data_IF_442894022941
#
_entry.id   IF_442894022941
#
_cell.length_a   1.000
_cell.length_b   1.000
_cell.length_c   1.000
_cell.angle_alpha   90.00
_cell.angle_beta   90.00
_cell.angle_gamma   90.00
#
_symmetry.space_group_name_H-M   'P 1'
#
loop_
_entity.id
_entity.type
_entity.pdbx_description
1 polymer ?
#
# COMPACT_ATOMS: atom_id res chain seq x y z
N UNK A 1 -30.46 23.88 -49.85
CA UNK A 1 -29.86 22.15 -50.13
C UNK A 1 -28.48 22.18 -49.18
N UNK A 2 -28.05 21.48 -47.96
CA UNK A 2 -26.70 21.37 -47.57
C UNK A 2 -26.22 20.67 -48.37
N UNK A 3 -24.95 21.03 -48.65
CA UNK A 3 -24.07 19.91 -49.01
C UNK A 3 -23.05 18.74 -47.57
N UNK A 4 -23.81 17.41 -48.09
CA UNK A 4 -23.48 16.40 -47.66
C UNK A 4 -21.64 15.96 -47.67
N UNK A 5 -21.19 16.45 -46.51
CA UNK A 5 -19.31 16.32 -46.20
C UNK A 5 -19.33 14.55 -46.03
N UNK A 6 -18.97 14.17 -47.62
CA UNK A 6 -18.87 12.44 -47.67
C UNK A 6 -17.82 11.93 -47.20
N UNK A 7 -16.55 12.91 -46.95
CA UNK A 7 -15.45 11.85 -46.07
C UNK A 7 -14.69 13.03 -45.35
N UNK A 8 -14.94 12.94 -44.07
CA UNK A 8 -13.93 13.96 -43.11
C UNK A 8 -12.66 13.42 -42.81
N UNK A 9 -12.59 12.05 -43.21
CA UNK A 9 -10.91 11.88 -42.60
C UNK A 9 -9.92 11.33 -44.20
N UNK A 10 -9.90 12.31 -44.78
CA UNK A 10 -8.57 11.66 -45.88
C UNK A 10 -7.21 11.92 -45.59
N UNK A 11 -6.63 12.55 -44.33
CA UNK A 11 -5.46 12.76 -43.88
C UNK A 11 -5.51 11.48 -42.46
N UNK A 12 -5.55 10.78 -41.98
CA UNK A 12 -5.46 9.91 -40.96
C UNK A 12 -4.21 9.23 -41.56
N UNK A 13 -2.78 10.15 -40.66
CA UNK A 13 -1.73 9.32 -41.39
C UNK A 13 -1.63 8.07 -40.52
N UNK A 14 -1.27 7.37 -41.66
CA UNK A 14 -1.12 5.34 -41.49
C UNK A 14 -0.74 5.39 -39.82
N UNK A 15 -1.82 4.70 -38.81
CA UNK A 15 -1.44 4.86 -37.44
C UNK A 15 -0.30 3.48 -37.35
N UNK A 16 0.81 3.97 -37.53
CA UNK A 16 1.60 2.98 -37.10
C UNK A 16 1.09 1.63 -36.18
N UNK A 17 0.81 0.52 -37.35
CA UNK A 17 0.53 -0.93 -36.25
C UNK A 17 1.06 -0.89 -35.05
N UNK A 18 0.58 -1.01 -33.92
CA UNK A 18 1.37 -1.02 -33.13
C UNK A 18 1.95 -2.60 -33.12
N UNK A 19 3.28 -2.60 -32.93
CA UNK A 19 4.10 -4.31 -32.99
C UNK A 19 3.42 -4.87 -31.63
N UNK A 20 3.02 -6.18 -31.80
CA UNK A 20 2.33 -6.84 -31.16
C UNK A 20 3.90 -7.54 -29.77
N UNK A 21 3.64 -7.08 -28.59
CA UNK A 21 4.66 -7.39 -27.71
C UNK A 21 5.37 -9.13 -27.97
N UNK A 22 6.48 -8.89 -27.83
CA UNK A 22 7.65 -9.46 -27.83
C UNK A 22 7.53 -10.29 -26.28
N UNK A 23 8.07 -11.62 -26.03
CA UNK A 23 8.30 -12.14 -24.82
C UNK A 23 9.29 -11.24 -23.95
N UNK A 24 10.28 -10.37 -24.66
CA UNK A 24 11.01 -9.55 -23.60
C UNK A 24 10.36 -8.82 -22.87
N UNK A 25 9.47 -8.19 -24.07
CA UNK A 25 8.56 -6.86 -23.46
C UNK A 25 7.77 -6.75 -22.18
N UNK A 26 7.16 -8.01 -22.03
CA UNK A 26 6.46 -9.15 -21.41
C UNK A 26 6.79 -9.36 -20.21
N UNK A 27 8.43 -9.56 -20.17
CA UNK A 27 9.06 -9.97 -18.91
C UNK A 27 9.63 -8.73 -18.30
N UNK A 28 10.06 -7.34 -19.41
CA UNK A 28 10.71 -6.34 -18.97
C UNK A 28 9.42 -5.92 -17.73
N UNK A 29 8.03 -5.26 -18.24
CA UNK A 29 7.07 -5.33 -17.84
C UNK A 29 6.18 -5.91 -16.41
N UNK A 30 6.21 -7.16 -16.53
CA UNK A 30 6.05 -8.06 -15.14
C UNK A 30 7.24 -7.56 -13.97
N UNK A 31 8.48 -7.37 -14.29
CA UNK A 31 8.93 -7.24 -13.14
C UNK A 31 9.08 -5.40 -12.77
N UNK A 32 8.55 -4.36 -14.07
CA UNK A 32 8.74 -3.20 -13.34
C UNK A 32 7.49 -2.98 -12.46
N UNK A 33 7.75 -2.78 -11.10
CA UNK A 33 6.67 -2.41 -9.87
C UNK A 33 5.67 -1.48 -10.30
N UNK A 34 5.78 0.00 -11.43
CA UNK A 34 4.74 0.80 -11.67
C UNK A 34 3.91 -0.20 -13.01
N UNK A 35 4.80 -0.86 -13.92
CA UNK A 35 4.09 -1.61 -14.95
C UNK A 35 3.17 -2.67 -14.18
N UNK A 36 3.05 -3.51 -13.22
CA UNK A 36 2.74 -4.07 -12.42
C UNK A 36 1.25 -3.16 -11.62
N UNK A 37 1.17 -2.55 -11.42
CA UNK A 37 0.50 -1.56 -10.02
C UNK A 37 -0.39 -0.97 -11.14
N UNK A 38 -0.12 -0.29 -12.78
CA UNK A 38 -0.89 -0.11 -13.34
C UNK A 38 -1.66 -0.74 -14.20
N UNK A 39 -1.21 -2.04 -14.21
CA UNK A 39 -1.84 -3.05 -14.79
C UNK A 39 -3.23 -3.61 -13.92
N UNK A 40 -3.17 -3.60 -12.90
CA UNK A 40 -4.11 -3.75 -11.75
C UNK A 40 -5.38 -3.20 -12.35
N UNK A 41 -6.76 -4.04 -12.18
CA UNK A 41 -7.74 -3.92 -12.84
C UNK A 41 -8.14 -2.61 -11.80
N UNK A 42 -8.63 -1.48 -12.35
CA UNK A 42 -9.21 0.03 -12.17
C UNK A 42 -10.94 -0.32 -11.05
N UNK A 43 -10.73 -0.03 -10.17
CA UNK A 43 -11.92 0.32 -9.08
C UNK A 43 -12.19 1.71 -8.42
N UNK A 44 -12.95 1.94 -8.19
CA UNK A 44 -13.46 3.14 -7.51
C UNK A 44 -13.23 3.00 -6.32
N UNK A 45 -12.87 4.06 -5.53
CA UNK A 45 -12.82 4.26 -4.52
C UNK A 45 -13.98 4.64 -3.41
N UNK A 46 -14.31 3.89 -2.58
CA UNK A 46 -15.51 3.86 -1.50
C UNK A 46 -15.73 5.24 -0.92
N UNK A 47 -14.61 5.63 -0.99
CA UNK A 47 -14.60 7.35 0.16
C UNK A 47 -14.47 8.28 -0.78
N UNK A 48 -13.29 8.50 -1.58
CA UNK A 48 -13.32 9.84 -2.73
C UNK A 48 -14.45 9.40 -3.75
N UNK A 49 -14.60 8.27 -4.74
CA UNK A 49 -14.98 8.12 -5.92
C UNK A 49 -13.92 7.97 -6.76
N UNK A 50 -12.75 8.50 -6.54
CA UNK A 50 -11.62 8.17 -7.79
C UNK A 50 -11.49 6.89 -8.19
N UNK A 51 -11.06 7.10 -9.42
CA UNK A 51 -10.85 5.59 -10.23
C UNK A 51 -9.59 5.18 -10.09
N UNK A 52 -9.05 4.54 -9.46
CA UNK A 52 -7.95 4.01 -9.46
C UNK A 52 -7.15 2.20 -9.34
N UNK A 53 -5.62 2.35 -9.92
CA UNK A 53 -5.72 0.57 -9.86
C UNK A 53 -5.94 -0.07 -8.94
N UNK A 54 -6.68 -1.10 -8.81
CA UNK A 54 -6.47 -2.06 -7.27
C UNK A 54 -5.15 -1.99 -6.46
N UNK A 55 -4.13 -1.88 -7.15
CA UNK A 55 -3.02 -1.93 -6.70
C UNK A 55 -2.34 -0.91 -5.37
N UNK A 56 -3.15 0.37 -5.94
CA UNK A 56 -3.15 1.75 -5.08
C UNK A 56 -4.05 1.87 -3.95
N UNK A 57 -5.24 1.21 -3.65
CA UNK A 57 -5.94 0.77 -2.72
C UNK A 57 -6.21 -0.49 -2.13
N UNK A 58 -6.14 0.05 -0.54
CA UNK A 58 -6.59 -0.78 0.56
C UNK A 58 -7.81 -1.61 0.56
N UNK A 59 -8.02 -3.13 0.91
CA UNK A 59 -9.27 -3.54 0.65
C UNK A 59 -9.85 -3.50 1.92
N UNK A 60 -10.62 -2.96 2.90
CA UNK A 60 -11.46 -2.73 4.02
C UNK A 60 -12.59 -3.54 3.88
N UNK A 61 -12.61 -4.56 5.37
CA UNK A 61 -14.24 -5.42 5.56
C UNK A 61 -14.30 -4.65 6.96
N UNK A 62 -15.47 -5.87 7.34
CA UNK A 62 -16.15 -6.41 8.23
C UNK A 62 -15.52 -6.81 9.20
N UNK A 63 -14.98 -7.20 10.70
CA UNK A 63 -14.00 -8.11 11.27
C UNK A 63 -15.28 -7.70 12.32
N UNK A 64 -15.52 -9.26 12.94
CA UNK A 64 -16.43 -9.09 14.11
C UNK A 64 -15.63 -8.84 15.68
N UNK A 65 -15.76 -7.80 16.54
CA UNK A 65 -15.32 -7.44 17.54
C UNK A 65 -15.13 -8.64 18.51
N UNK A 66 -13.94 -9.58 18.92
CA UNK A 66 -13.50 -9.91 20.30
C UNK A 66 -14.15 -9.75 21.62
N UNK A 67 -15.17 -10.16 21.88
CA UNK A 67 -16.05 -10.14 23.72
C UNK A 67 -17.06 -9.42 22.82
N UNK A 68 -17.99 -9.07 21.77
CA UNK A 68 -18.84 -8.26 21.49
C UNK A 68 -19.86 -8.54 20.48
N UNK A 69 -21.21 -8.64 20.32
CA UNK A 69 -22.00 -8.60 19.03
C UNK A 69 -21.89 -7.41 17.66
N UNK A 70 -20.93 -6.52 17.99
CA UNK A 70 -20.29 -5.91 17.11
C UNK A 70 -19.24 -5.37 15.88
N UNK A 71 -19.08 -5.14 14.99
CA UNK A 71 -18.87 -4.99 14.03
C UNK A 71 -17.69 -4.10 13.84
N UNK A 72 -16.31 -4.52 13.45
CA UNK A 72 -15.08 -3.13 13.22
C UNK A 72 -15.06 -3.33 11.56
N UNK A 73 -15.11 -2.09 11.22
CA UNK A 73 -14.50 -1.78 10.16
C UNK A 73 -13.07 -1.72 9.54
N UNK A 74 -12.32 -2.70 9.36
CA UNK A 74 -10.75 -2.53 9.29
C UNK A 74 -9.79 -3.01 7.77
N UNK A 75 -9.07 -2.45 7.93
CA UNK A 75 -8.06 -2.88 6.67
C UNK A 75 -7.72 -4.00 6.31
N UNK A 76 -8.60 -5.37 5.47
CA UNK A 76 -8.33 -6.71 6.11
C UNK A 76 -7.63 -7.15 4.94
N UNK A 77 -7.13 -6.01 3.74
CA UNK A 77 -5.99 -6.65 2.94
C UNK A 77 -4.29 -6.59 3.26
N UNK A 78 -4.84 -5.64 4.72
CA UNK A 78 -3.51 -5.95 5.36
C UNK A 78 -2.76 -6.66 6.84
N UNK A 79 -4.13 -6.91 6.85
CA UNK A 79 -4.41 -7.48 8.35
C UNK A 79 -4.26 -9.09 8.22
N UNK A 80 -4.98 -9.71 6.88
CA UNK A 80 -4.67 -11.22 6.41
C UNK A 80 -4.93 -12.20 7.46
N UNK A 81 -3.73 -12.85 8.09
CA UNK A 81 -3.92 -13.68 8.69
C UNK A 81 -4.30 -13.41 10.16
N UNK A 82 -3.68 -12.08 10.96
CA UNK A 82 -4.35 -11.87 12.48
C UNK A 82 -6.01 -11.99 12.24
N UNK A 83 -6.82 -12.12 11.31
CA UNK A 83 -8.21 -11.94 11.61
C UNK A 83 -8.57 -13.42 11.21
N UNK A 84 -8.20 -14.58 10.92
CA UNK A 84 -8.58 -16.45 10.54
C UNK A 84 -8.20 -16.46 12.10
N UNK A 85 -8.12 -16.38 12.75
CA UNK A 85 -8.11 -16.94 14.54
C UNK A 85 -9.11 -16.53 15.39
N UNK A 86 -10.02 -17.68 15.96
CA UNK A 86 -9.79 -18.46 16.45
C UNK A 86 -10.09 -19.93 15.98
N UNK A 87 -9.33 -21.00 15.35
CA UNK A 87 -9.43 -21.97 15.63
C UNK A 87 -8.97 -22.56 16.78
N UNK A 88 -10.30 -22.37 17.65
CA UNK A 88 -10.28 -23.74 18.82
C UNK A 88 -9.77 -25.08 18.84
N UNK A 89 -8.50 -25.40 19.01
CA UNK A 89 -8.08 -26.85 18.91
C UNK A 89 -8.74 -27.81 19.69
N UNK A 90 -10.06 -28.18 19.40
CA UNK A 90 -10.89 -28.95 20.10
C UNK A 90 -12.11 -29.53 19.07
N UNK A 91 -11.70 -30.41 18.43
CA UNK A 91 -12.25 -30.97 17.40
C UNK A 91 -12.07 -32.71 18.19
N UNK A 92 -13.40 -32.97 18.91
CA UNK A 92 -14.04 -33.96 18.67
C UNK A 92 -15.60 -34.06 19.80
N UNK A 93 -15.99 -34.09 18.15
CA UNK A 93 -17.39 -34.71 18.52
C UNK A 93 -18.51 -33.86 19.36
N UNK A 94 -19.68 -33.42 18.63
CA UNK A 94 -20.98 -34.04 18.85
C UNK A 94 -22.25 -33.18 17.64
N UNK A 95 -23.06 -33.55 17.66
CA UNK A 95 -24.12 -33.18 16.43
C UNK A 95 -25.06 -32.14 16.61
N UNK A 96 -25.84 -31.51 15.81
CA UNK A 96 -26.97 -30.75 15.83
C UNK A 96 -26.61 -29.44 15.84
N UNK A 97 -26.63 -28.21 15.39
CA UNK A 97 -27.14 -27.37 15.04
C UNK A 97 -26.52 -25.85 13.85
N UNK A 98 -27.56 -27.00 12.80
CA UNK A 98 -27.14 -26.04 11.02
C UNK A 98 -28.20 -24.39 11.49
N UNK A 99 -27.66 -23.55 11.94
CA UNK A 99 -28.20 -22.46 11.45
C UNK A 99 -27.48 -21.06 11.90
N UNK A 100 -26.30 -20.87 12.71
CA UNK A 100 -25.80 -20.15 13.50
C UNK A 100 -24.34 -19.99 12.43
N UNK A 101 -23.66 -21.33 11.74
CA UNK A 101 -22.68 -20.76 11.04
C UNK A 101 -22.80 -20.31 9.93
N UNK A 102 -23.67 -20.35 9.01
CA UNK A 102 -24.02 -19.54 7.77
C UNK A 102 -23.82 -18.54 7.92
N UNK A 103 -24.10 -17.51 8.86
CA UNK A 103 -24.33 -16.58 8.61
C UNK A 103 -23.22 -15.26 9.25
N UNK A 104 -22.16 -16.06 9.74
CA UNK A 104 -20.88 -15.55 9.79
C UNK A 104 -20.14 -14.99 8.38
N UNK A 105 -19.98 -16.37 7.63
CA UNK A 105 -19.93 -16.56 6.22
C UNK A 105 -20.14 -15.46 5.19
N UNK A 106 -21.25 -14.87 5.31
CA UNK A 106 -21.80 -13.57 4.11
C UNK A 106 -21.22 -12.20 4.57
N UNK A 107 -20.76 -12.29 5.45
CA UNK A 107 -20.25 -10.60 6.10
C UNK A 107 -18.55 -10.92 5.50
N UNK A 108 -17.58 -11.56 5.20
CA UNK A 108 -16.69 -12.07 4.67
C UNK A 108 -16.39 -11.61 3.60
N UNK A 109 -17.43 -11.41 2.80
CA UNK A 109 -17.56 -11.20 1.14
C UNK A 109 -17.72 -9.91 0.93
N UNK A 110 -18.10 -8.71 2.23
CA UNK A 110 -18.41 -7.38 1.70
C UNK A 110 -16.94 -6.72 1.81
N UNK A 111 -15.93 -6.36 0.97
CA UNK A 111 -15.01 -5.74 0.57
C UNK A 111 -14.76 -3.93 -0.08
N UNK A 112 -14.54 -3.12 1.19
CA UNK A 112 -14.36 -1.88 0.44
C UNK A 112 -13.65 -1.52 -0.17
N UNK A 113 -12.93 -0.80 -0.67
CA UNK A 113 -11.46 -0.29 -1.56
C UNK A 113 -11.35 1.29 -0.73
N UNK A 114 -10.43 1.88 -0.60
CA UNK A 114 -10.46 2.89 -0.22
C UNK A 114 -9.02 3.33 -0.08
N UNK A 115 -8.12 4.42 -1.22
CA UNK A 115 -7.18 5.27 -0.74
C UNK A 115 -6.83 5.67 0.35
N UNK A 116 -5.49 4.88 1.23
CA UNK A 116 -5.14 5.07 2.23
C UNK A 116 -4.09 6.06 2.56
N UNK A 117 -5.30 7.46 3.31
CA UNK A 117 -4.26 8.86 3.86
C UNK A 117 -4.51 8.81 4.80
N UNK A 118 -3.33 9.20 6.04
CA UNK A 118 -3.62 9.65 7.17
C UNK A 118 -4.79 10.83 7.48
N UNK A 119 -4.61 11.98 6.74
CA UNK A 119 -5.41 13.14 6.70
C UNK A 119 -7.09 12.44 6.67
N UNK A 120 -7.44 11.46 5.32
CA UNK A 120 -8.63 11.35 5.22
C UNK A 120 -8.95 10.32 6.47
N UNK A 121 -8.26 9.19 6.96
CA UNK A 121 -8.29 8.65 7.97
C UNK A 121 -8.77 9.43 9.47
N UNK A 122 -8.10 10.41 9.43
CA UNK A 122 -8.09 11.27 10.77
C UNK A 122 -9.64 12.17 10.71
N UNK A 123 -9.76 12.19 9.58
CA UNK A 123 -11.49 13.35 8.90
C UNK A 123 -12.35 12.26 9.15
N UNK A 124 -12.37 10.30 8.89
CA UNK A 124 -12.96 9.93 9.34
C UNK A 124 -13.04 9.91 10.70
N UNK A 125 -12.40 9.63 11.31
CA UNK A 125 -12.24 9.31 12.83
C UNK A 125 -12.87 9.95 13.52
N UNK A 126 -12.29 11.46 13.24
CA UNK A 126 -13.24 12.88 13.60
C UNK A 126 -14.81 12.61 13.19
N UNK A 127 -15.04 12.40 12.27
CA UNK A 127 -16.16 12.47 11.90
C UNK A 127 -17.70 10.96 12.55
N UNK A 128 -16.40 10.06 12.36
CA UNK A 128 -17.66 9.01 13.29
C UNK A 128 -16.96 8.62 14.65
N UNK A 129 -16.56 9.12 15.02
CA UNK A 129 -16.13 9.54 17.17
C UNK A 129 -17.43 10.17 17.52
N UNK A 130 -17.25 11.71 16.64
CA UNK A 130 -18.07 12.65 17.71
C UNK A 130 -19.64 12.16 17.49
N UNK A 131 -19.85 11.38 16.62
CA UNK A 131 -21.42 10.71 16.40
C UNK A 131 -21.56 9.68 17.57
N UNK A 132 -22.38 10.13 18.97
CA UNK A 132 -22.68 9.29 19.89
C UNK A 132 -23.91 9.00 19.00
N UNK A 133 -24.54 7.53 19.06
CA UNK A 133 -25.89 7.22 18.74
C UNK A 133 -27.17 8.24 19.11
N UNK A 134 -27.83 9.25 18.90
CA UNK A 134 -28.65 9.49 19.16
C UNK A 134 -29.61 8.08 19.79
N UNK A 135 -30.37 8.21 20.88
CA UNK A 135 -31.40 7.06 20.81
C UNK A 135 -32.75 6.63 19.05
N UNK A 136 -32.67 8.00 19.07
CA UNK A 136 -33.61 8.28 18.21
C UNK A 136 -33.14 8.21 16.71
N UNK A 137 -31.93 7.58 16.19
CA UNK A 137 -30.97 7.22 15.02
C UNK A 137 -30.30 6.52 15.18
N UNK A 138 -31.03 5.07 14.81
CA UNK A 138 -30.08 3.76 14.98
C UNK A 138 -29.13 3.68 13.65
N UNK A 139 -28.79 4.89 13.14
CA UNK A 139 -27.74 4.47 12.03
C UNK A 139 -26.02 4.85 12.15
N UNK A 140 -25.61 3.87 12.59
CA UNK A 140 -23.71 4.30 12.39
C UNK A 140 -23.69 5.21 11.28
N UNK A 141 -22.76 6.16 11.63
CA UNK A 141 -21.93 7.35 10.34
C UNK A 141 -21.53 6.40 9.70
N UNK A 142 -21.29 5.61 9.49
CA UNK A 142 -19.90 4.47 8.80
C UNK A 142 -21.26 3.87 7.76
N UNK A 143 -22.32 3.54 7.99
CA UNK A 143 -23.33 3.07 7.12
C UNK A 143 -23.38 4.15 5.69
N UNK A 144 -22.81 5.14 5.83
CA UNK A 144 -22.77 6.39 4.70
C UNK A 144 -20.91 5.83 3.67
N UNK A 145 -20.16 5.04 3.99
CA UNK A 145 -19.14 4.22 3.48
C UNK A 145 -19.97 3.05 2.94
N UNK A 146 -21.32 2.37 3.19
CA UNK A 146 -21.87 1.25 2.78
C UNK A 146 -22.37 1.63 1.69
N UNK A 147 -22.29 0.81 0.63
CA UNK A 147 -22.44 1.28 -1.04
C UNK A 147 -24.07 0.55 -0.88
N UNK A 148 -24.74 1.43 -1.42
CA UNK A 148 -26.30 0.80 -1.36
C UNK A 148 -26.90 -0.58 -1.91
N UNK A 149 -25.92 -0.87 -2.87
CA UNK A 149 -26.10 -2.05 -2.86
C UNK A 149 -25.72 -3.62 -2.06
N UNK A 150 -25.23 -3.44 -0.83
CA UNK A 150 -24.91 -4.10 -0.32
C UNK A 150 -26.24 -3.80 1.14
N UNK A 151 -26.80 -2.86 0.85
CA UNK A 151 -28.33 -2.77 2.12
C UNK A 151 -29.37 -3.40 1.61
N UNK A 152 -29.92 -4.25 2.26
CA UNK A 152 -31.13 -5.05 1.97
C UNK A 152 -31.96 -4.10 1.03
N UNK A 153 -33.19 -4.22 0.24
CA UNK A 153 -33.28 -5.99 -0.21
C UNK A 153 -32.01 -6.42 -1.25
N UNK A 154 -31.07 -5.37 -1.44
CA UNK A 154 -30.24 -5.18 -2.63
C UNK A 154 -29.07 -6.30 -2.36
N UNK A 155 -29.14 -5.80 -0.93
CA UNK A 155 -27.33 -6.73 -0.18
C UNK A 155 -27.82 -7.55 0.99
N UNK A 156 -26.56 -8.32 1.84
CA UNK A 156 -27.27 -8.67 2.81
C UNK A 156 -27.12 -8.20 4.21
N UNK A 157 -26.77 -6.29 4.08
CA UNK A 157 -26.62 -6.20 5.26
C UNK A 157 -28.25 -5.62 5.98
N UNK A 158 -29.02 -5.72 6.84
CA UNK A 158 -30.15 -5.37 6.95
C UNK A 158 -29.98 -4.45 8.27
N UNK A 159 -30.77 -3.28 8.38
CA UNK A 159 -31.05 -2.33 9.46
C UNK A 159 -30.60 -2.77 10.96
N UNK A 160 -30.71 -3.63 11.27
CA UNK A 160 -30.26 -4.09 12.21
C UNK A 160 -28.91 -4.32 12.47
N UNK A 161 -28.21 -5.12 11.18
CA UNK A 161 -26.63 -5.51 11.34
C UNK A 161 -26.25 -4.12 11.24
N UNK A 162 -26.55 -3.07 10.28
CA UNK A 162 -26.22 -1.84 10.25
C UNK A 162 -25.90 -0.87 11.28
N UNK A 163 -26.75 -1.04 12.38
CA UNK A 163 -26.48 -0.06 13.56
C UNK A 163 -25.09 -1.05 14.73
N UNK A 164 -24.89 -2.43 14.18
CA UNK A 164 -23.86 -3.12 15.07
C UNK A 164 -22.41 -2.35 14.53
N UNK A 165 -22.62 -1.72 13.17
CA UNK A 165 -21.28 -1.62 12.66
C UNK A 165 -20.36 -0.35 13.45
N UNK A 166 -19.47 -0.47 14.11
CA UNK A 166 -18.22 0.45 14.94
C UNK A 166 -17.23 0.68 14.01
N UNK A 167 -16.85 2.25 14.46
CA UNK A 167 -15.20 2.49 14.32
C UNK A 167 -14.53 2.51 15.32
N UNK A 168 -13.69 1.60 14.72
CA UNK A 168 -12.44 1.45 15.71
C UNK A 168 -11.61 2.89 16.69
N UNK A 169 -12.00 2.93 17.46
CA UNK A 169 -10.80 4.28 18.06
C UNK A 169 -9.46 4.18 18.00
N UNK A 170 -8.82 5.39 17.61
CA UNK A 170 -7.44 5.29 16.89
C UNK A 170 -7.04 4.41 15.62
N UNK A 171 -7.99 4.63 14.68
CA UNK A 171 -8.27 3.87 13.38
C UNK A 171 -6.76 4.22 12.88
N UNK A 172 -6.31 5.62 12.88
CA UNK A 172 -5.57 5.98 11.63
C UNK A 172 -3.65 5.16 12.24
N UNK A 173 -3.31 5.51 13.29
CA UNK A 173 -2.35 4.82 13.75
C UNK A 173 -1.96 3.52 13.43
N UNK A 174 -3.60 2.72 14.01
CA UNK A 174 -3.73 1.40 14.07
C UNK A 174 -3.14 0.81 12.41
N UNK A 175 -3.65 1.40 11.67
CA UNK A 175 -3.49 1.49 10.12
C UNK A 175 -1.96 1.71 9.85
N UNK A 176 -1.55 2.59 10.47
CA UNK A 176 -0.17 3.30 10.15
C UNK A 176 0.81 1.90 11.01
N UNK A 177 0.39 1.86 12.14
CA UNK A 177 1.11 0.47 13.06
C UNK A 177 1.41 -1.05 12.31
N UNK A 178 0.08 -0.85 11.57
CA UNK A 178 0.02 -2.31 10.48
C UNK A 178 0.47 -1.95 9.47
N UNK A 179 0.79 -1.45 8.63
CA UNK A 179 1.25 -1.02 7.37
C UNK A 179 2.71 -1.04 7.59
N UNK A 180 3.51 -0.55 8.78
CA UNK A 180 5.04 -0.18 9.22
C UNK A 180 4.96 -1.97 9.25
N UNK A 181 4.74 -2.67 10.53
CA UNK A 181 4.76 -4.28 10.13
C UNK A 181 4.62 -4.61 8.83
N UNK A 182 3.62 -4.67 8.06
CA UNK A 182 3.89 -5.42 6.40
C UNK A 182 4.75 -4.85 6.05
N UNK A 183 5.23 -3.79 5.55
CA UNK A 183 6.51 -3.13 4.88
C UNK A 183 7.63 -3.56 5.95
N UNK A 184 7.82 -3.98 7.09
CA UNK A 184 8.95 -4.50 7.84
C UNK A 184 9.55 -6.30 7.87
N UNK A 185 8.08 -6.49 7.48
CA UNK A 185 8.00 -8.42 7.42
C UNK A 185 8.26 -8.57 5.98
N UNK A 186 7.72 -7.08 5.16
CA UNK A 186 8.44 -7.74 3.24
C UNK A 186 9.72 -7.60 3.28
N UNK A 187 10.19 -6.77 3.70
CA UNK A 187 11.89 -5.78 3.72
C UNK A 187 12.85 -6.96 4.10
N UNK A 188 12.32 -7.40 5.67
CA UNK A 188 13.10 -8.62 6.16
C UNK A 188 12.98 -9.90 4.75
N UNK A 189 12.19 -9.87 4.25
CA UNK A 189 12.00 -11.32 3.48
C UNK A 189 12.97 -11.20 2.78
N UNK A 190 12.66 -10.12 1.55
CA UNK A 190 13.59 -9.68 0.38
C UNK A 190 15.19 -9.02 0.87
N UNK A 191 15.43 -9.09 2.37
CA UNK A 191 16.90 -8.98 2.51
C UNK A 191 18.01 -10.28 2.78
N UNK A 192 16.85 -11.22 2.74
CA UNK A 192 16.92 -13.07 3.05
C UNK A 192 17.96 -13.16 1.74
N UNK A 193 19.05 -14.45 2.37
CA UNK A 193 20.40 -14.67 1.82
C UNK A 193 20.23 -15.67 0.38
N UNK A 194 18.72 -16.27 -0.04
CA UNK A 194 18.03 -16.17 -0.78
C UNK A 194 18.41 -14.63 -2.59
N UNK A 195 18.34 -13.77 -2.24
CA UNK A 195 17.94 -12.95 -2.89
C UNK A 195 19.36 -12.34 -3.54
N UNK A 196 20.34 -12.54 -2.52
CA UNK A 196 21.74 -12.33 -3.21
C UNK A 196 22.47 -13.67 -3.97
N UNK A 197 21.80 -14.22 -4.62
CA UNK A 197 22.48 -15.70 -5.27
C UNK A 197 21.84 -15.93 -6.65
N UNK A 198 20.61 -14.84 -7.26
CA UNK A 198 20.55 -15.10 -8.35
C UNK A 198 20.47 -14.11 -9.22
N UNK A 199 21.50 -12.89 -9.43
CA UNK A 199 21.86 -11.79 -9.93
C UNK A 199 23.07 -11.20 -9.77
N UNK A 200 23.38 -11.12 -10.70
CA UNK A 200 25.28 -10.30 -11.11
C UNK A 200 25.17 -8.98 -10.38
N UNK A 201 23.80 -8.59 -10.46
CA UNK A 201 23.65 -7.04 -10.03
C UNK A 201 23.16 -6.58 -8.75
N UNK A 202 22.88 -7.94 -8.31
CA UNK A 202 21.84 -7.93 -6.82
C UNK A 202 20.37 -7.12 -6.91
N UNK A 203 19.80 -7.29 -5.88
CA UNK A 203 18.53 -6.88 -5.65
C UNK A 203 18.89 -5.41 -4.76
N UNK A 204 19.88 -5.56 -3.91
CA UNK A 204 20.46 -4.33 -3.01
C UNK A 204 21.81 -4.01 -3.38
N UNK A 205 21.95 -2.23 -3.68
CA UNK A 205 22.82 -1.75 -3.50
C UNK A 205 23.64 -0.73 -2.66
N UNK A 206 24.10 -0.55 -1.88
CA UNK A 206 24.98 0.42 -0.95
C UNK A 206 25.23 1.66 -1.66
N UNK A 207 24.57 2.73 -1.34
CA UNK A 207 25.31 4.32 -1.76
C UNK A 207 26.09 4.85 -0.76
N UNK A 208 27.37 4.79 -0.83
CA UNK A 208 28.44 5.76 -0.35
C UNK A 208 27.90 7.14 -0.06
N UNK A 209 27.15 7.29 0.96
CA UNK A 209 27.03 8.44 1.92
C UNK A 209 27.45 8.71 3.45
N UNK A 210 28.08 9.93 3.20
CA UNK A 210 28.65 10.24 4.73
C UNK A 210 27.56 11.27 5.35
N UNK A 211 26.92 11.69 4.83
CA UNK A 211 25.57 12.79 5.37
C UNK A 211 24.21 12.25 4.00
N UNK A 212 23.45 13.03 4.92
CA UNK A 212 22.41 12.96 4.40
C UNK A 212 21.67 14.32 3.73
N UNK A 213 22.04 14.38 2.28
CA UNK A 213 21.80 15.39 1.45
C UNK A 213 21.93 15.27 -0.27
N UNK A 214 20.85 15.59 -0.69
CA UNK A 214 20.49 15.48 -1.92
C UNK A 214 22.28 15.57 -3.40
N UNK A 215 23.10 16.56 -3.00
CA UNK A 215 24.13 16.57 -3.31
C UNK A 215 24.90 15.55 -3.47
N UNK A 216 24.89 15.15 -2.02
CA UNK A 216 25.95 13.61 -1.74
C UNK A 216 25.00 11.97 -2.17
N UNK A 217 24.35 12.03 -1.99
CA UNK A 217 23.05 10.94 -3.23
C UNK A 217 23.66 11.15 -4.18
N UNK A 218 23.12 12.15 -5.14
CA UNK A 218 23.50 12.33 -6.49
C UNK A 218 25.22 11.56 -6.87
N UNK A 219 25.98 12.09 -5.73
CA UNK A 219 27.53 11.63 -6.10
C UNK A 219 27.61 10.31 -5.71
N UNK A 220 26.99 9.93 -4.38
CA UNK A 220 27.07 8.36 -4.51
C UNK A 220 26.32 7.85 -5.81
N UNK A 221 25.09 8.24 -6.58
CA UNK A 221 24.37 7.49 -7.34
C UNK A 221 25.57 7.55 -8.45
N UNK A 222 25.71 8.27 -9.00
CA UNK A 222 27.33 8.07 -9.65
C UNK A 222 27.65 7.35 -9.52
N UNK A 223 28.57 7.21 -8.58
CA UNK A 223 29.56 6.05 -8.40
C UNK A 223 28.90 4.90 -8.41
N UNK A 224 28.26 4.25 -8.40
CA UNK A 224 26.76 2.86 -8.35
C UNK A 224 27.03 2.46 -9.93
N UNK A 225 27.49 3.68 -11.25
CA UNK A 225 27.33 2.95 -12.43
C UNK A 225 26.03 2.46 -12.46
N UNK A 226 25.63 2.72 -14.45
CA UNK A 226 24.67 2.21 -14.96
C UNK A 226 24.62 0.34 -14.77
N UNK A 227 23.30 -0.09 -14.17
CA UNK A 227 23.45 -1.60 -14.55
C UNK A 227 21.65 -1.65 -15.38
N UNK A 228 21.60 -3.12 -15.28
CA UNK A 228 20.09 -3.63 -15.67
C UNK A 228 18.91 -2.93 -15.06
N UNK A 229 17.93 -2.30 -15.50
CA UNK A 229 16.59 -2.18 -14.81
C UNK A 229 16.65 -1.05 -13.62
N UNK A 230 18.09 -0.01 -13.83
CA UNK A 230 18.24 0.89 -12.87
C UNK A 230 17.13 1.78 -12.59
N UNK A 231 15.88 2.04 -13.59
CA UNK A 231 15.37 3.13 -13.48
C UNK A 231 13.73 2.55 -12.94
N UNK A 232 13.75 1.11 -12.82
CA UNK A 232 12.75 0.51 -11.87
C UNK A 232 13.03 0.60 -10.75
N UNK A 233 14.20 1.00 -10.01
CA UNK A 233 14.26 0.71 -8.66
C UNK A 233 13.96 2.06 -7.79
N UNK A 234 14.60 1.70 -6.75
CA UNK A 234 14.25 2.86 -5.86
C UNK A 234 15.25 3.18 -4.47
N UNK A 235 15.31 4.64 -4.23
CA UNK A 235 16.48 4.71 -3.14
C UNK A 235 15.49 4.75 -1.77
N UNK A 236 16.35 3.92 -1.11
CA UNK A 236 15.87 4.23 0.94
C UNK A 236 17.02 4.94 1.12
N UNK A 237 16.79 5.70 2.58
CA UNK A 237 17.47 6.58 2.91
C UNK A 237 17.09 5.81 4.44
N UNK A 238 17.70 5.30 5.54
CA UNK A 238 17.63 4.88 7.11
C UNK A 238 17.80 6.05 8.08
N UNK A 239 18.04 7.76 7.78
CA UNK A 239 18.14 8.67 8.26
C UNK A 239 19.42 8.18 9.21
N UNK A 240 19.91 9.42 9.98
CA UNK A 240 21.07 9.45 10.67
C UNK A 240 21.24 8.27 11.88
N UNK A 241 21.77 7.71 12.20
CA UNK A 241 21.73 6.95 13.73
C UNK A 241 22.23 8.39 15.13
N UNK A 242 22.92 9.10 14.40
CA UNK A 242 23.52 9.99 15.62
C UNK A 242 22.14 10.71 15.76
N UNK A 243 21.27 10.80 16.85
CA UNK A 243 20.77 11.27 18.23
C UNK A 243 21.79 12.19 18.35
N UNK A 244 22.76 13.55 17.84
CA UNK A 244 23.25 14.27 18.18
C UNK A 244 22.66 15.81 18.88
N UNK A 245 21.86 16.15 19.81
CA UNK A 245 21.73 17.61 20.08
C UNK A 245 20.97 18.38 18.86
N UNK A 246 20.17 18.88 18.65
CA UNK A 246 19.63 20.29 18.52
C UNK A 246 19.30 20.43 16.71
N UNK A 247 20.12 19.57 16.11
CA UNK A 247 19.95 19.30 14.52
C UNK A 247 18.15 19.75 14.20
N UNK A 248 18.12 20.83 13.73
CA UNK A 248 16.89 21.43 13.29
C UNK A 248 15.81 19.91 11.85
N UNK A 249 15.38 18.54 12.37
CA UNK A 249 14.95 17.86 11.84
C UNK A 249 14.06 18.25 10.56
N UNK A 250 13.96 19.77 10.25
CA UNK A 250 12.82 20.23 10.04
C UNK A 250 13.05 21.25 8.71
N UNK A 251 14.66 21.07 8.16
CA UNK A 251 15.08 22.01 6.80
C UNK A 251 15.37 21.91 5.47
N UNK A 252 15.76 20.59 5.84
CA UNK A 252 15.76 19.60 4.28
C UNK A 252 15.16 18.36 3.98
N UNK A 253 13.50 18.69 3.41
CA UNK A 253 13.09 17.19 3.39
C UNK A 253 13.53 17.15 2.16
N UNK A 254 13.94 15.71 2.11
CA UNK A 254 14.61 14.94 0.43
C UNK A 254 13.21 15.08 -0.18
N UNK A 255 13.48 15.39 -1.20
CA UNK A 255 12.10 14.95 -2.58
C UNK A 255 12.16 13.63 -2.28
N UNK A 256 10.44 13.48 -2.86
CA UNK A 256 9.80 12.26 -2.65
C UNK A 256 10.42 11.55 -4.33
N UNK A 257 11.48 11.99 -5.19
CA UNK A 257 11.53 11.97 -6.72
C UNK A 257 13.04 12.09 -6.64
N UNK A 258 13.56 11.59 -7.15
CA UNK A 258 14.87 11.75 -7.76
C UNK A 258 15.20 11.53 -8.96
N UNK A 259 15.76 12.06 -9.69
CA UNK A 259 15.88 12.25 -11.10
C UNK A 259 17.86 11.33 -11.19
N UNK A 260 17.85 9.78 -11.84
CA UNK A 260 19.10 9.40 -11.21
C UNK A 260 20.39 9.71 -12.47
N UNK A 261 21.68 9.96 -12.41
CA UNK A 261 22.42 10.64 -13.27
C UNK A 261 22.65 9.48 -14.28
N UNK A 262 22.37 8.82 -14.16
CA UNK A 262 22.51 7.46 -16.03
C UNK A 262 21.71 7.49 -16.76
N UNK A 263 20.75 7.80 -16.72
CA UNK A 263 19.19 7.60 -17.42
C UNK A 263 19.01 8.86 -17.24
N UNK A 264 18.67 9.53 -16.78
CA UNK A 264 17.84 10.84 -16.09
C UNK A 264 16.41 10.15 -16.10
N UNK A 265 15.78 9.03 -15.64
CA UNK A 265 15.04 8.25 -15.27
C UNK A 265 14.43 8.95 -13.78
N UNK A 266 13.18 9.35 -13.30
CA UNK A 266 12.83 9.97 -11.79
C UNK A 266 12.49 8.14 -11.32
N UNK A 267 13.07 8.35 -10.45
CA UNK A 267 12.83 6.83 -9.13
C UNK A 267 12.42 7.55 -7.84
N UNK A 268 11.69 7.06 -6.90
CA UNK A 268 10.70 6.84 -5.92
C UNK A 268 12.03 7.22 -4.85
N UNK A 269 11.78 8.16 -3.93
CA UNK A 269 12.94 8.14 -2.63
C UNK A 269 11.99 7.75 -1.36
N UNK A 270 12.15 6.71 -0.67
CA UNK A 270 11.56 6.49 0.49
C UNK A 270 12.81 6.53 1.58
N UNK A 271 12.23 7.83 2.27
CA UNK A 271 12.76 8.32 3.42
C UNK A 271 12.42 7.39 4.68
N UNK A 272 13.27 6.51 4.99
CA UNK A 272 12.72 5.12 6.25
C UNK A 272 12.91 5.96 7.63
N UNK A 273 13.04 7.10 7.66
CA UNK A 273 13.52 7.60 8.80
C UNK A 273 11.80 8.65 9.08
N UNK A 274 10.98 9.05 7.99
CA UNK A 274 9.80 9.39 7.98
C UNK A 274 8.84 8.09 7.54
N UNK A 275 8.91 7.29 7.58
CA UNK A 275 8.16 5.80 7.46
C UNK A 275 8.14 5.28 8.41
N UNK A 276 9.08 4.97 9.24
CA UNK A 276 9.25 3.79 10.60
C UNK A 276 9.63 4.80 11.31
N UNK A 277 9.32 4.31 12.81
CA UNK A 277 9.98 4.54 14.00
C UNK A 277 11.32 3.99 14.25
N UNK A 278 12.18 4.72 15.40
CA UNK A 278 13.63 4.34 15.48
C UNK A 278 13.52 2.56 15.79
N UNK A 279 12.93 2.26 17.41
CA UNK A 279 12.60 1.39 17.24
C UNK A 279 12.72 0.17 16.03
N UNK A 280 11.93 0.32 14.66
CA UNK A 280 10.78 -0.32 14.17
C UNK A 280 12.73 -0.35 12.71
N UNK A 281 13.41 1.01 12.64
CA UNK A 281 14.42 0.79 11.72
C UNK A 281 16.10 0.39 12.63
N UNK A 282 16.22 0.29 14.08
CA UNK A 282 16.92 -0.45 14.81
C UNK A 282 16.96 -1.88 14.49
N UNK A 283 15.52 -1.94 14.53
CA UNK A 283 15.19 -4.00 14.22
C UNK A 283 15.24 -4.00 12.45
N UNK A 284 15.52 -3.46 11.63
CA UNK A 284 15.69 -3.70 9.89
C UNK A 284 17.60 -3.82 10.49
N UNK A 285 18.27 -2.79 10.88
CA UNK A 285 19.72 -2.39 11.41
C UNK A 285 20.15 -3.72 12.09
N UNK A 286 19.71 -4.32 12.68
CA UNK A 286 20.13 -5.44 13.28
C UNK A 286 19.34 -6.71 12.79
N UNK A 287 18.58 -7.13 11.75
CA UNK A 287 18.47 -8.49 11.07
C UNK A 287 19.16 -7.91 9.79
N UNK A 288 19.51 -7.11 9.24
CA UNK A 288 20.67 -7.19 7.78
C UNK A 288 21.48 -6.20 8.31
N UNK A 289 22.99 -6.33 8.02
CA UNK A 289 24.34 -5.51 8.20
C UNK A 289 23.92 -4.30 7.05
N UNK A 290 23.14 -4.50 5.75
CA UNK A 290 22.86 -3.72 4.91
C UNK A 290 22.36 -2.43 5.59
N UNK A 291 20.91 -2.44 6.20
CA UNK A 291 20.29 -1.79 6.89
C UNK A 291 21.20 -0.71 7.87
N UNK A 292 22.38 -0.55 8.43
CA UNK A 292 23.79 0.16 8.32
C UNK A 292 23.92 0.96 7.54
N UNK A 293 24.09 0.74 6.76
CA UNK A 293 24.45 2.38 5.51
C UNK A 293 22.86 3.33 5.42
N UNK A 294 23.53 4.50 5.13
CA UNK A 294 22.96 5.68 5.06
C UNK A 294 21.96 5.41 4.07
N UNK A 295 22.33 4.97 3.08
CA UNK A 295 21.90 5.09 2.32
C UNK A 295 22.05 3.34 1.26
N UNK A 296 20.65 2.96 0.47
CA UNK A 296 20.22 2.20 -0.22
C UNK A 296 19.85 2.12 -1.72
N UNK A 297 20.34 1.76 -2.50
CA UNK A 297 19.25 1.22 -3.81
C UNK A 297 18.92 -0.02 -4.13
N UNK A 298 17.39 -0.62 -4.29
CA UNK A 298 16.65 -0.88 -4.41
C UNK A 298 16.59 -1.46 -5.24
N UNK A 299 16.46 -2.54 -6.10
CA UNK A 299 16.07 -2.79 -7.73
C UNK A 299 15.08 -4.08 -7.72
N UNK A 300 13.66 -3.91 -7.91
CA UNK A 300 13.12 -5.36 -7.77
C UNK A 300 12.89 -5.82 -9.31
N UNK A 301 13.20 -7.48 -8.92
CA UNK A 301 13.66 -8.18 -10.39
C UNK A 301 12.59 -9.42 -10.11
N UNK A 302 11.40 -9.74 -9.50
CA UNK A 302 10.48 -10.40 -9.14
C UNK A 302 9.28 -10.41 -8.07
N UNK A 303 8.44 -10.99 -7.96
CA UNK A 303 6.91 -10.39 -7.36
C UNK A 303 7.26 -10.34 -5.98
N UNK A 304 8.49 -10.58 -5.52
CA UNK A 304 8.02 -10.73 -4.01
C UNK A 304 8.91 -9.33 -4.08
N UNK A 305 9.71 -8.87 -4.37
CA UNK A 305 10.79 -7.74 -4.22
C UNK A 305 9.65 -6.56 -4.69
N UNK A 306 9.00 -6.58 -6.09
CA UNK A 306 7.91 -6.08 -6.58
C UNK A 306 6.97 -5.42 -5.43
N UNK A 307 6.32 -6.51 -4.42
CA UNK A 307 5.59 -6.65 -3.55
C UNK A 307 5.78 -5.48 -2.59
N UNK A 308 7.08 -5.56 -1.82
CA UNK A 308 7.81 -4.97 -1.06
C UNK A 308 8.00 -3.59 -1.41
N UNK A 309 8.07 -3.05 -2.99
CA UNK A 309 8.45 -2.15 -3.43
C UNK A 309 6.90 -1.73 -3.06
N UNK A 310 6.07 -1.90 -3.63
CA UNK A 310 4.84 -1.55 -3.51
C UNK A 310 3.64 -1.45 -2.16
N UNK A 311 4.44 -2.29 -1.58
CA UNK A 311 4.25 -1.70 0.06
C UNK A 311 4.66 -0.98 0.42
N UNK A 312 6.43 -0.28 0.32
CA UNK A 312 6.96 1.26 0.65
C UNK A 312 6.02 2.08 0.06
N UNK A 313 5.75 2.01 -1.42
CA UNK A 313 4.59 2.86 -2.09
C UNK A 313 3.23 3.07 -1.50
N UNK A 314 2.74 2.30 -0.98
CA UNK A 314 1.55 2.52 0.38
C UNK A 314 1.31 3.06 1.56
N UNK A 315 2.81 3.15 1.84
CA UNK A 315 3.28 3.75 3.28
C UNK A 315 3.51 4.77 3.11
N UNK A 316 4.22 5.38 2.31
CA UNK A 316 4.56 6.91 1.81
C UNK A 316 3.52 7.02 1.65
N UNK A 317 2.66 6.97 0.38
CA UNK A 317 0.51 7.47 0.22
C UNK A 317 0.38 7.60 1.29
N UNK A 318 0.39 6.98 2.06
CA UNK A 318 -0.26 6.84 3.52
C UNK A 318 -0.10 7.93 4.63
N UNK A 319 1.25 8.30 4.89
CA UNK A 319 1.95 9.31 5.50
C UNK A 319 2.15 10.54 4.58
N UNK A 320 2.24 10.29 3.66
CA UNK A 320 1.91 12.07 2.61
C UNK A 320 0.84 13.02 3.20
N UNK A 321 1.14 14.05 3.38
CA UNK A 321 0.08 14.99 3.76
C UNK A 321 -0.21 15.45 2.21
N UNK A 322 -1.28 15.81 2.43
CA UNK A 322 -2.13 16.31 1.32
C UNK A 322 -2.73 17.50 1.77
#
# INVERSE_FOLDING_TARGET
MSPLLTNPYLNRTKKHKKRPPTAADLTELRQNPWAVALASPARMCSITAVRAPRALLTEWGLVHRPNSDKYWFLPTGLLGDDIIEPKSNDAEIADSSQAAGQRASSWQCLKLRTINSLSLLRRMEMRFSQFKTKPRKPSSPIMRLVPYRWKYPNGPITAHEASLLVWRRGMPDFVLEKMRVDVLKRLKNVSGAQYDKHERDGVWRCIEMDEVSETVLLQGLKRMGSFERVECGAILIMGSSQAGDGAVAGMYSLPDFIALPQTASKVPLFDLSRLLSDAERDELRRFDPRFQNMGLYFRPNDATTIDAFLALWKLQGLVRHG
#
